data_IF_135051726547
#
_entry.id   IF_135051726547
#
_cell.length_a   1.000
_cell.length_b   1.000
_cell.length_c   1.000
_cell.angle_alpha   90.00
_cell.angle_beta   90.00
_cell.angle_gamma   90.00
#
_symmetry.space_group_name_H-M   'P 1'
#
loop_
_entity.id
_entity.type
_entity.pdbx_description
1 polymer ?
#
# COMPACT_ATOMS: atom_id res chain seq x y z
N UNK A 1 6.10 -24.96 1.41
CA UNK A 1 5.19 -24.54 1.39
C UNK A 1 5.30 -23.19 1.54
N UNK A 2 4.62 -22.45 0.44
CA UNK A 2 4.51 -21.23 1.02
C UNK A 2 2.99 -20.71 1.55
N UNK A 3 3.15 -20.54 3.01
CA UNK A 3 1.68 -20.35 3.68
C UNK A 3 0.61 -19.50 3.14
N UNK A 4 1.01 -18.43 1.95
CA UNK A 4 -0.01 -17.30 1.16
C UNK A 4 0.01 -17.66 0.41
N UNK A 5 -0.29 -19.22 -0.64
CA UNK A 5 -0.60 -19.13 -1.77
C UNK A 5 -2.83 -19.90 -1.31
N UNK A 6 -2.82 -19.30 -0.36
CA UNK A 6 -4.95 -20.27 -0.05
C UNK A 6 -5.38 -19.01 -0.64
N UNK A 7 -5.06 -17.56 -0.42
CA UNK A 7 -5.84 -16.34 -1.00
C UNK A 7 -5.10 -16.30 -2.53
N UNK A 8 -6.57 -16.16 -3.26
CA UNK A 8 -5.91 -15.61 -5.02
C UNK A 8 -5.64 -14.37 -5.03
N UNK A 9 -5.22 -14.18 -5.92
CA UNK A 9 -4.29 -12.78 -6.28
C UNK A 9 -5.44 -11.83 -6.63
N UNK A 10 -6.94 -12.37 -7.06
CA UNK A 10 -8.18 -11.32 -7.73
C UNK A 10 -8.76 -11.11 -6.32
N UNK A 11 -8.52 -12.25 -5.12
CA UNK A 11 -9.32 -12.01 -3.77
C UNK A 11 -7.91 -10.56 -3.39
N UNK A 12 -6.74 -10.55 -3.47
CA UNK A 12 -5.88 -9.54 -2.98
C UNK A 12 -6.16 -7.89 -3.81
N UNK A 13 -6.47 -7.89 -5.01
CA UNK A 13 -6.48 -7.08 -5.47
C UNK A 13 -8.17 -6.58 -5.33
N UNK A 14 -9.18 -7.15 -4.83
CA UNK A 14 -10.13 -6.81 -4.28
C UNK A 14 -10.14 -6.27 -2.95
N UNK A 15 -9.38 -7.05 -2.07
CA UNK A 15 -9.00 -5.94 -0.60
C UNK A 15 -8.17 -4.99 -0.92
N UNK A 16 -7.21 -4.85 -1.62
CA UNK A 16 -6.39 -3.52 -2.27
C UNK A 16 -7.53 -2.65 -2.36
N UNK A 17 -8.29 -2.96 -3.02
CA UNK A 17 -9.70 -1.58 -3.66
C UNK A 17 -9.96 -1.62 -1.91
N UNK A 18 -10.36 -2.31 -1.00
CA UNK A 18 -11.50 -1.91 -0.03
C UNK A 18 -10.43 -0.64 0.59
N UNK A 19 -9.19 -1.52 1.01
CA UNK A 19 -8.18 -0.64 2.02
C UNK A 19 -8.12 1.21 1.25
N UNK A 20 -7.79 0.72 -0.01
CA UNK A 20 -7.82 2.26 -0.96
C UNK A 20 -9.05 3.00 0.02
N UNK A 21 -10.51 2.41 -0.58
CA UNK A 21 -11.68 3.60 0.44
C UNK A 21 -11.60 3.82 1.88
N UNK A 22 -10.66 2.97 2.68
CA UNK A 22 -10.96 3.23 3.98
C UNK A 22 -9.39 3.10 4.49
N UNK A 23 -8.70 4.30 4.41
CA UNK A 23 -7.38 4.02 4.90
C UNK A 23 -7.55 4.86 6.55
N UNK A 24 -6.56 4.07 7.57
CA UNK A 24 -5.88 4.52 8.69
C UNK A 24 -5.42 6.16 8.34
N UNK A 25 -5.80 7.15 9.53
CA UNK A 25 -5.41 8.29 9.48
C UNK A 25 -4.02 8.68 9.25
N UNK A 26 -2.82 7.35 9.68
CA UNK A 26 -1.74 7.73 9.12
C UNK A 26 -1.66 7.55 7.64
N UNK A 27 -2.09 6.82 6.94
CA UNK A 27 -2.39 6.39 5.77
C UNK A 27 -2.40 7.62 4.90
N UNK A 28 -4.07 8.02 5.57
CA UNK A 28 -4.78 9.36 4.62
C UNK A 28 -3.30 10.48 4.76
N UNK A 29 -2.69 10.82 5.49
CA UNK A 29 -1.56 11.84 5.68
C UNK A 29 -0.83 11.52 4.79
N UNK A 30 -0.32 10.39 4.93
CA UNK A 30 0.97 10.01 3.97
C UNK A 30 0.56 10.02 2.55
N UNK A 31 -0.46 9.40 2.46
CA UNK A 31 -1.24 9.60 1.18
C UNK A 31 -1.32 10.96 0.61
N UNK A 32 -1.15 12.03 1.27
CA UNK A 32 -1.83 13.73 0.74
C UNK A 32 -0.43 14.23 0.65
N UNK A 33 0.69 13.48 1.17
CA UNK A 33 2.01 14.05 0.51
C UNK A 33 2.98 13.25 -0.67
N UNK A 34 2.43 12.13 -0.52
CA UNK A 34 3.06 11.58 -1.82
C UNK A 34 2.03 11.28 -2.86
N UNK A 35 0.77 10.99 -3.19
CA UNK A 35 0.39 12.05 -4.74
C UNK A 35 0.45 12.75 -5.28
N UNK A 36 0.46 12.25 -6.48
CA UNK A 36 0.83 13.56 -7.46
C UNK A 36 2.43 13.89 -7.68
N UNK A 37 2.87 13.22 -7.60
CA UNK A 37 4.31 13.36 -7.67
C UNK A 37 4.90 14.37 -6.46
N UNK A 38 3.90 14.70 -5.53
CA UNK A 38 4.56 15.53 -4.72
C UNK A 38 6.28 15.37 -3.63
N UNK A 39 6.77 14.29 -3.77
CA UNK A 39 8.20 14.20 -2.67
C UNK A 39 8.84 13.82 -4.02
N UNK A 40 9.89 14.43 -4.27
CA UNK A 40 11.23 14.65 -5.36
C UNK A 40 10.60 13.68 -6.79
N UNK A 41 9.40 14.80 -6.92
CA UNK A 41 8.87 13.81 -8.55
C UNK A 41 8.75 12.62 -8.34
N UNK A 42 8.42 11.57 -7.64
CA UNK A 42 8.55 10.42 -7.43
C UNK A 42 6.83 10.06 -7.37
N UNK A 43 6.78 8.87 -8.25
CA UNK A 43 5.09 8.36 -8.35
C UNK A 43 4.97 7.12 -7.17
N UNK A 44 4.39 7.78 -6.81
CA UNK A 44 4.14 6.45 -5.38
C UNK A 44 2.65 6.08 -5.73
N UNK A 45 2.42 4.31 -5.45
CA UNK A 45 0.82 4.06 -5.39
C UNK A 45 1.05 3.84 -4.12
N UNK A 46 -0.62 3.44 -3.52
CA UNK A 46 -1.07 3.45 -2.37
C UNK A 46 -1.92 1.71 -2.64
N UNK A 47 -1.77 1.20 -1.36
CA UNK A 47 -2.03 -0.26 -1.25
C UNK A 47 -1.84 -1.30 -2.47
N UNK A 48 -0.65 -1.85 -2.84
CA UNK A 48 -0.69 -1.89 -4.02
C UNK A 48 -0.09 -3.41 -3.76
N UNK A 49 -0.57 -4.39 -4.31
CA UNK A 49 0.00 -6.12 -4.48
C UNK A 49 1.36 -6.04 -5.23
N UNK A 50 2.29 -6.62 -3.98
CA UNK A 50 3.15 -7.21 -4.73
C UNK A 50 3.77 -8.21 -4.12
N UNK A 51 4.10 -9.25 -5.27
CA UNK A 51 3.75 -10.61 -5.09
C UNK A 51 3.31 -11.14 -3.41
N UNK A 52 1.69 -11.02 -3.73
CA UNK A 52 1.06 -11.73 -2.60
C UNK A 52 0.87 -10.91 -1.83
N UNK A 53 1.94 -9.54 -1.36
CA UNK A 53 1.49 -8.60 -0.32
C UNK A 53 0.28 -7.69 -0.45
N UNK A 54 0.26 -6.93 0.11
CA UNK A 54 -0.71 -5.28 0.06
C UNK A 54 0.38 -4.70 0.88
N UNK A 55 1.30 -3.94 0.28
CA UNK A 55 1.93 -2.82 0.92
C UNK A 55 1.44 -1.49 0.67
N UNK A 56 1.45 -0.56 1.99
CA UNK A 56 0.73 0.71 2.02
C UNK A 56 1.40 1.57 1.11
N UNK A 57 2.52 2.07 0.80
CA UNK A 57 2.86 2.67 -0.38
C UNK A 57 3.96 1.87 -1.30
N UNK A 58 3.92 2.04 -2.82
CA UNK A 58 5.05 1.46 -3.58
C UNK A 58 5.41 2.34 -4.46
N UNK A 59 7.12 2.97 -4.57
CA UNK A 59 7.50 3.58 -5.48
C UNK A 59 8.17 2.51 -6.31
N UNK A 60 7.81 1.70 -8.01
CA UNK A 60 8.39 1.61 -8.56
C UNK A 60 9.65 1.39 -8.81
N UNK A 61 9.66 3.19 -9.34
CA UNK A 61 11.13 3.36 -9.88
C UNK A 61 12.69 3.14 -9.27
N UNK A 62 12.30 3.16 -7.83
CA UNK A 62 12.97 2.98 -6.74
C UNK A 62 13.02 1.64 -6.39
N UNK A 63 12.06 0.77 -6.49
CA UNK A 63 12.17 -0.31 -6.05
C UNK A 63 11.86 0.04 -4.64
N UNK A 64 11.37 0.92 -4.31
CA UNK A 64 10.91 1.16 -2.77
C UNK A 64 9.55 1.44 -2.04
N UNK A 65 9.37 0.48 -0.82
CA UNK A 65 8.10 0.31 -0.29
C UNK A 65 8.54 1.40 0.87
N UNK A 66 7.37 1.71 1.29
CA UNK A 66 7.35 2.79 2.83
C UNK A 66 5.98 2.07 3.16
N UNK A 67 5.77 1.09 4.81
CA UNK A 67 4.79 0.62 5.60
C UNK A 67 4.57 1.93 6.39
N UNK A 68 3.17 1.56 6.73
CA UNK A 68 3.39 2.74 8.08
C UNK A 68 2.73 1.57 9.11
N UNK A 69 3.60 1.56 10.59
CA UNK A 69 2.70 1.26 11.60
C UNK A 69 1.65 1.46 12.00
N UNK A 70 0.44 1.14 12.14
CA UNK A 70 -0.45 1.58 13.17
C UNK A 70 0.23 1.91 14.52
N UNK A 71 -0.62 3.20 14.91
CA UNK A 71 0.12 2.95 16.70
C UNK A 71 -0.53 2.37 17.60
N UNK A 72 -0.20 2.48 18.57
CA UNK A 72 -1.15 1.49 19.85
C UNK A 72 -2.59 1.62 20.40
N UNK A 73 -3.00 2.74 19.15
CA UNK A 73 -4.66 2.77 19.04
C UNK A 73 -5.56 3.29 17.92
N UNK A 74 -4.79 2.45 16.85
CA UNK A 74 -5.99 2.51 15.69
C UNK A 74 -6.88 0.91 15.68
#
# INVERSE_FOLDING_TARGET
MDPLRHVTLAKKFALARELRRAPTPAERHAWYLLRNRGILGLKFRRQHVLHGFIVDFHCIAERLVIELEGGPHD
#
